data_IF_747352399396
#
_entry.id   IF_747352399396
#
_cell.length_a   1.000
_cell.length_b   1.000
_cell.length_c   1.000
_cell.angle_alpha   90.00
_cell.angle_beta   90.00
_cell.angle_gamma   90.00
#
_symmetry.space_group_name_H-M   'P 1'
#
loop_
_entity.id
_entity.type
_entity.pdbx_description
1 polymer ?
#
# COMPACT_ATOMS: atom_id res chain seq x y z
N UNK A 1 -66.11 7.38 6.82
CA UNK A 1 -64.36 6.36 7.07
C UNK A 1 -63.83 6.25 5.57
N UNK A 2 -63.14 6.94 5.33
CA UNK A 2 -62.32 7.95 5.63
C UNK A 2 -60.41 7.14 5.33
N UNK A 3 -59.81 8.25 5.21
CA UNK A 3 -59.66 8.86 4.19
C UNK A 3 -58.03 8.75 3.46
N UNK A 4 -58.23 8.53 2.08
CA UNK A 4 -56.83 8.93 1.62
C UNK A 4 -56.62 10.09 1.02
N UNK A 5 -56.16 10.98 2.01
CA UNK A 5 -55.61 12.58 1.88
C UNK A 5 -54.75 12.35 0.95
N UNK A 6 -54.80 13.24 -0.57
CA UNK A 6 -53.60 13.71 -1.00
C UNK A 6 -52.97 14.84 0.09
N UNK A 7 -51.87 14.82 -0.10
CA UNK A 7 -51.08 16.03 0.57
C UNK A 7 -50.32 16.12 -0.57
N UNK A 8 -51.37 16.88 -1.68
CA UNK A 8 -49.75 18.02 -2.50
C UNK A 8 -49.00 18.85 -1.39
N UNK A 9 -48.12 18.79 -1.49
CA UNK A 9 -46.43 19.52 -0.95
C UNK A 9 -46.16 20.25 -2.26
N UNK A 10 -46.07 21.17 -2.59
CA UNK A 10 -45.49 22.10 -3.22
C UNK A 10 -44.35 21.95 -3.36
N UNK A 11 -43.85 21.40 -4.33
CA UNK A 11 -42.25 20.82 -4.82
C UNK A 11 -42.25 21.90 -5.86
N UNK A 12 -41.69 23.18 -5.61
CA UNK A 12 -41.51 23.99 -7.08
C UNK A 12 -39.92 23.23 -7.58
N UNK A 13 -40.28 22.74 -8.84
CA UNK A 13 -38.95 22.63 -9.58
C UNK A 13 -37.85 23.71 -9.53
N UNK A 14 -36.58 23.61 -9.30
CA UNK A 14 -35.66 24.50 -9.73
C UNK A 14 -35.97 24.68 -11.38
N UNK A 15 -35.76 26.11 -11.64
CA UNK A 15 -35.52 26.06 -13.35
C UNK A 15 -34.29 25.20 -13.62
N UNK A 16 -33.79 25.76 -14.78
CA UNK A 16 -32.26 25.17 -15.21
C UNK A 16 -31.54 26.28 -14.91
N UNK A 17 -30.67 25.87 -14.00
CA UNK A 17 -29.48 25.81 -13.38
C UNK A 17 -29.02 26.40 -14.82
N UNK A 18 -28.62 27.29 -15.47
CA UNK A 18 -27.67 28.03 -16.35
C UNK A 18 -26.02 27.40 -15.31
N UNK A 19 -26.15 26.03 -16.20
CA UNK A 19 -24.61 25.84 -15.97
C UNK A 19 -23.55 26.69 -16.95
N UNK A 20 -23.19 27.54 -16.41
CA UNK A 20 -22.62 28.35 -17.38
C UNK A 20 -21.52 28.01 -17.95
N UNK A 21 -21.10 27.40 -18.78
CA UNK A 21 -19.98 26.26 -19.15
C UNK A 21 -18.70 27.37 -19.38
N UNK A 22 -17.59 26.80 -17.79
CA UNK A 22 -16.85 27.40 -17.98
C UNK A 22 -15.57 25.97 -18.22
N UNK A 23 -16.04 25.12 -19.51
CA UNK A 23 -15.08 24.58 -20.40
C UNK A 23 -15.40 24.98 -21.42
N UNK A 24 -13.92 25.09 -21.43
CA UNK A 24 -12.59 25.17 -22.40
C UNK A 24 -11.32 26.25 -22.19
N UNK A 25 -11.26 27.08 -21.04
CA UNK A 25 -10.47 27.81 -20.34
C UNK A 25 -9.34 26.78 -19.62
N UNK A 26 -9.98 25.55 -19.23
CA UNK A 26 -9.05 25.19 -17.96
C UNK A 26 -7.84 23.83 -18.54
N UNK A 27 -7.83 23.56 -19.73
CA UNK A 27 -7.85 23.16 -20.65
C UNK A 27 -6.34 23.09 -21.08
N UNK A 28 -6.05 24.81 -21.23
CA UNK A 28 -4.73 25.80 -21.51
C UNK A 28 -3.57 25.49 -20.27
N UNK A 29 -3.83 25.51 -19.15
CA UNK A 29 -3.17 25.48 -17.88
C UNK A 29 -2.56 24.51 -17.31
N UNK A 30 -2.48 23.38 -17.38
CA UNK A 30 -1.58 22.03 -17.14
C UNK A 30 0.05 22.49 -17.13
N UNK A 31 0.44 23.22 -18.39
CA UNK A 31 1.84 23.78 -18.72
C UNK A 31 2.58 24.93 -18.08
N UNK A 32 1.30 25.85 -17.07
CA UNK A 32 1.68 26.80 -16.80
C UNK A 32 2.16 26.99 -14.88
N UNK A 33 1.75 25.68 -14.20
CA UNK A 33 2.34 25.14 -13.02
C UNK A 33 3.43 25.14 -13.08
N UNK A 34 4.35 25.40 -11.95
CA UNK A 34 5.53 25.50 -11.82
C UNK A 34 5.80 23.65 -11.38
N UNK A 35 7.44 23.25 -11.59
CA UNK A 35 7.52 21.93 -11.25
C UNK A 35 7.26 21.54 -9.37
N UNK A 36 7.78 22.89 -8.71
CA UNK A 36 7.56 22.52 -7.52
C UNK A 36 5.73 22.31 -7.14
N UNK A 37 5.06 22.70 -7.57
CA UNK A 37 3.62 22.26 -7.94
C UNK A 37 3.37 20.75 -8.20
N UNK A 38 4.23 20.34 -9.05
CA UNK A 38 3.80 19.08 -9.62
C UNK A 38 4.53 17.95 -8.53
N UNK A 39 5.55 17.96 -8.30
CA UNK A 39 6.75 17.71 -7.06
C UNK A 39 5.41 17.69 -6.09
N UNK A 40 4.86 18.58 -5.19
CA UNK A 40 3.86 18.38 -3.77
C UNK A 40 2.66 17.88 -4.21
N UNK A 41 2.20 17.67 -5.42
CA UNK A 41 0.64 17.05 -5.64
C UNK A 41 1.12 15.52 -5.39
N UNK A 42 2.42 14.84 -6.15
CA UNK A 42 2.90 13.23 -6.53
C UNK A 42 3.57 13.40 -4.27
N UNK A 43 3.72 14.34 -4.00
CA UNK A 43 4.34 13.99 -2.48
C UNK A 43 2.95 13.95 -1.64
N UNK A 44 1.97 14.99 -1.93
CA UNK A 44 0.41 14.67 -1.76
C UNK A 44 -0.62 13.30 -1.61
N UNK A 45 -0.24 13.18 -2.21
CA UNK A 45 -0.78 11.58 -3.28
C UNK A 45 -0.38 10.34 -1.92
N UNK A 46 1.39 10.72 -1.73
CA UNK A 46 1.56 9.64 -1.14
C UNK A 46 1.95 9.76 0.39
N UNK A 47 1.52 10.57 0.53
CA UNK A 47 2.03 10.98 2.27
C UNK A 47 1.49 10.51 3.30
N UNK A 48 0.58 10.18 3.11
CA UNK A 48 -0.06 9.39 4.50
C UNK A 48 0.99 8.02 4.06
N UNK A 49 0.59 7.19 3.18
CA UNK A 49 0.73 5.61 2.66
C UNK A 49 2.01 5.36 2.82
N UNK A 50 3.47 6.11 2.42
CA UNK A 50 4.59 5.47 2.02
C UNK A 50 5.20 5.33 3.14
N UNK A 51 5.05 5.54 4.31
CA UNK A 51 5.54 5.05 5.32
C UNK A 51 5.22 3.62 5.86
N UNK A 52 3.97 3.39 5.59
CA UNK A 52 2.97 2.01 5.39
C UNK A 52 4.24 1.52 4.97
N UNK A 53 3.92 0.95 3.30
CA UNK A 53 4.51 0.53 2.29
C UNK A 53 5.62 0.39 2.55
N UNK A 54 6.73 1.39 2.71
CA UNK A 54 7.86 0.97 3.16
C UNK A 54 8.19 0.16 4.53
N UNK A 55 7.46 0.30 5.40
CA UNK A 55 7.85 -0.13 6.10
C UNK A 55 7.09 -1.79 6.37
N UNK A 56 6.19 -2.49 5.58
CA UNK A 56 6.19 -3.64 5.30
C UNK A 56 6.88 -4.00 3.96
N UNK A 57 7.61 -3.64 3.47
CA UNK A 57 8.65 -3.97 2.44
C UNK A 57 9.88 -3.74 2.83
N UNK A 58 10.77 -3.24 3.90
CA UNK A 58 11.88 -2.69 4.20
C UNK A 58 12.14 -4.52 4.62
N UNK A 59 11.54 -4.98 5.34
CA UNK A 59 11.93 -6.92 5.75
C UNK A 59 12.16 -7.53 4.62
N UNK A 60 13.50 -7.88 4.37
CA UNK A 60 13.83 -8.93 3.03
C UNK A 60 13.73 -10.31 3.66
N UNK A 61 13.88 -11.27 3.55
CA UNK A 61 14.01 -12.81 3.85
C UNK A 61 15.39 -13.37 3.74
N UNK A 62 16.01 -13.32 4.53
CA UNK A 62 17.70 -13.91 4.27
C UNK A 62 17.91 -14.79 3.41
N UNK A 63 18.97 -14.51 2.49
CA UNK A 63 19.47 -15.65 1.77
C UNK A 63 19.03 -15.16 0.33
N UNK A 64 17.99 -14.09 -0.02
CA UNK A 64 17.83 -14.01 -1.31
C UNK A 64 18.71 -13.46 -2.11
N UNK A 65 19.75 -12.79 -1.48
CA UNK A 65 20.77 -12.10 -1.68
C UNK A 65 21.94 -12.31 -1.62
N UNK A 66 22.89 -12.60 -2.71
CA UNK A 66 24.89 -12.79 -2.50
C UNK A 66 25.35 -12.19 -1.87
N UNK A 67 25.03 -10.82 -2.09
CA UNK A 67 25.96 -9.63 -0.86
C UNK A 67 25.34 -7.94 -1.17
N UNK A 68 25.69 -7.72 0.32
CA UNK A 68 25.72 -5.94 0.41
C UNK A 68 25.47 -5.21 -0.53
N UNK A 69 26.84 -5.35 -1.51
CA UNK A 69 26.70 -4.13 -2.79
C UNK A 69 25.78 -4.44 -3.66
N UNK A 70 25.16 -5.58 -4.25
CA UNK A 70 24.07 -5.98 -4.91
C UNK A 70 23.10 -5.15 -4.30
N UNK A 71 22.50 -5.49 -2.81
CA UNK A 71 21.36 -5.09 -2.54
C UNK A 71 21.05 -3.12 -2.21
N UNK A 72 22.88 -2.67 -1.66
CA UNK A 72 22.71 -1.02 -1.81
C UNK A 72 22.71 -0.42 -3.15
N UNK A 73 23.31 -0.97 -4.04
CA UNK A 73 23.08 -0.85 -5.69
C UNK A 73 22.04 -0.51 -6.17
N UNK A 74 21.04 -1.70 -5.64
CA UNK A 74 19.95 -1.65 -6.67
C UNK A 74 18.14 -1.07 -5.45
N UNK A 75 18.49 -0.61 -4.55
CA UNK A 75 17.69 -0.38 -3.35
C UNK A 75 17.00 1.05 -4.02
N UNK A 76 17.89 1.89 -4.74
CA UNK A 76 17.40 3.26 -5.39
C UNK A 76 16.49 2.54 -6.49
N UNK A 77 16.55 1.95 -7.40
CA UNK A 77 16.24 1.48 -8.31
C UNK A 77 14.73 0.92 -7.49
N UNK A 78 14.43 0.02 -6.44
CA UNK A 78 13.61 -0.35 -5.85
C UNK A 78 12.54 0.06 -5.04
N UNK A 79 13.49 1.31 -4.38
CA UNK A 79 12.52 2.43 -3.96
C UNK A 79 11.82 3.40 -4.63
N UNK A 80 12.43 3.97 -6.17
CA UNK A 80 11.54 4.19 -6.81
C UNK A 80 10.34 3.73 -7.39
N UNK A 81 11.07 1.95 -7.52
CA UNK A 81 9.57 1.32 -8.18
C UNK A 81 8.69 1.70 -7.35
N UNK A 82 8.82 1.21 -5.72
CA UNK A 82 8.01 0.94 -5.04
C UNK A 82 7.02 2.67 -4.77
N UNK A 83 7.70 3.69 -4.77
CA UNK A 83 7.29 4.94 -4.98
C UNK A 83 5.97 5.05 -6.33
N UNK A 84 6.40 4.67 -7.33
CA UNK A 84 6.02 4.81 -8.56
C UNK A 84 4.58 3.90 -8.45
N UNK A 85 4.73 2.95 -8.00
CA UNK A 85 3.84 1.80 -8.19
C UNK A 85 2.53 2.16 -6.76
N UNK A 86 3.24 2.38 -6.10
CA UNK A 86 2.54 3.51 -5.02
C UNK A 86 1.66 4.66 -5.49
N UNK A 87 2.01 5.64 -6.36
CA UNK A 87 1.60 6.44 -6.69
C UNK A 87 0.44 5.81 -7.56
N UNK A 88 0.69 4.97 -8.22
CA UNK A 88 -0.60 4.50 -9.25
C UNK A 88 -1.56 3.80 -8.11
N UNK A 89 -1.74 3.52 -7.05
CA UNK A 89 -2.60 2.63 -6.01
C UNK A 89 -3.40 4.06 -5.74
N UNK A 90 -2.18 5.38 -5.04
CA UNK A 90 -3.18 6.62 -4.49
C UNK A 90 -4.07 7.38 -5.40
N UNK A 91 -3.52 7.48 -6.66
CA UNK A 91 -4.12 8.12 -7.54
C UNK A 91 -5.38 7.35 -7.96
N UNK A 92 -5.67 6.01 -8.25
CA UNK A 92 -6.58 5.24 -8.09
C UNK A 92 -7.58 5.01 -6.99
N UNK A 93 -7.22 5.09 -5.87
CA UNK A 93 -8.03 5.35 -4.53
C UNK A 93 -8.16 6.50 -4.30
N UNK A 94 -7.70 7.41 -4.82
CA UNK A 94 -8.48 8.59 -3.91
C UNK A 94 -9.20 9.72 -5.11
N UNK A 95 -8.77 8.85 -6.69
CA UNK A 95 -9.66 9.88 -7.71
C UNK A 95 -11.24 9.72 -7.79
N UNK A 96 -11.89 8.53 -6.93
CA UNK A 96 -13.53 8.36 -7.15
C UNK A 96 -14.06 9.17 -6.23
N UNK A 97 -15.18 9.61 -6.77
CA UNK A 97 -16.42 10.57 -6.04
C UNK A 97 -16.65 9.84 -4.35
N UNK A 98 -16.73 8.99 -3.84
CA UNK A 98 -17.08 8.20 -3.03
C UNK A 98 -15.54 8.56 -2.30
N UNK A 99 -14.70 8.40 -2.72
CA UNK A 99 -13.29 8.56 -2.06
C UNK A 99 -12.53 10.31 -1.69
N UNK A 100 -13.16 10.73 -2.38
CA UNK A 100 -13.09 12.62 -1.87
C UNK A 100 -14.13 12.60 -0.93
N UNK A 101 -15.30 12.28 -0.92
CA UNK A 101 -16.08 12.43 0.62
C UNK A 101 -15.16 12.04 1.99
N UNK A 102 -14.71 11.09 1.87
CA UNK A 102 -14.30 9.91 2.75
C UNK A 102 -13.05 11.10 2.93
N UNK A 103 -12.29 11.17 1.60
CA UNK A 103 -10.49 11.85 2.26
C UNK A 103 -11.29 13.41 2.73
N UNK A 104 -12.24 13.68 2.33
CA UNK A 104 -12.54 15.42 2.82
C UNK A 104 -12.75 15.41 4.11
N UNK A 105 -13.29 14.44 4.85
CA UNK A 105 -13.20 14.24 6.51
C UNK A 105 -11.94 14.07 7.13
N UNK A 106 -11.34 12.54 6.67
CA UNK A 106 -10.24 12.28 7.41
C UNK A 106 -8.71 12.75 7.00
N UNK A 107 -8.80 13.02 5.18
CA UNK A 107 -7.54 13.61 5.04
C UNK A 107 -7.88 14.82 4.26
N UNK A 108 -8.43 15.91 4.58
CA UNK A 108 -8.55 16.81 3.71
C UNK A 108 -7.56 17.80 2.58
N UNK A 109 -6.23 17.57 3.25
CA UNK A 109 -4.63 17.99 3.12
C UNK A 109 -4.55 17.29 1.22
N UNK A 110 -5.34 16.54 0.44
CA UNK A 110 -5.24 15.36 -0.25
C UNK A 110 -5.33 16.11 -1.65
N UNK A 111 -5.11 15.83 -2.51
CA UNK A 111 -4.80 16.82 -4.13
C UNK A 111 -6.55 16.90 -4.25
N UNK A 112 -7.42 15.71 -4.07
CA UNK A 112 -8.42 16.04 -4.87
C UNK A 112 -9.43 16.94 -3.60
N UNK A 113 -9.60 16.09 -2.52
CA UNK A 113 -10.61 17.25 -1.03
C UNK A 113 -9.74 18.79 -1.31
N UNK A 114 -8.95 19.33 -0.65
CA UNK A 114 -8.36 20.21 -1.54
C UNK A 114 -8.49 21.46 -3.11
N UNK A 115 -9.03 20.83 -3.70
CA UNK A 115 -9.00 21.24 -4.71
C UNK A 115 -7.73 21.42 -5.91
N UNK A 116 -6.78 21.01 -5.43
CA UNK A 116 -5.39 20.47 -5.91
C UNK A 116 -5.67 20.63 -7.30
N UNK A 117 -6.24 19.70 -7.72
CA UNK A 117 -6.51 18.88 -9.32
C UNK A 117 -8.15 18.63 -9.17
N UNK A 118 -8.34 18.79 -10.15
CA UNK A 118 -9.70 17.70 -10.82
C UNK A 118 -9.48 16.37 -10.55
N UNK A 119 -10.77 15.43 -10.63
CA UNK A 119 -10.61 14.27 -10.84
C UNK A 119 -10.32 13.47 -12.25
N UNK A 120 -10.64 14.49 -13.20
CA UNK A 120 -10.37 14.38 -14.89
C UNK A 120 -8.51 14.59 -14.85
N UNK A 121 -8.01 15.54 -13.95
CA UNK A 121 -6.74 15.64 -14.37
C UNK A 121 -6.03 14.70 -13.35
N UNK A 122 -6.71 13.40 -12.00
CA UNK A 122 -5.96 12.68 -11.86
C UNK A 122 -6.53 11.57 -12.30
N UNK A 123 -7.20 11.18 -13.20
CA UNK A 123 -7.54 10.08 -14.21
C UNK A 123 -6.11 9.98 -15.08
N UNK A 124 -5.89 11.05 -15.80
CA UNK A 124 -4.84 11.64 -16.48
C UNK A 124 -3.51 11.55 -15.93
N UNK A 125 -3.48 11.97 -14.92
CA UNK A 125 -2.16 11.23 -14.43
C UNK A 125 -1.80 10.04 -13.99
N UNK A 126 -2.99 9.72 -13.28
CA UNK A 126 -3.04 7.74 -13.37
C UNK A 126 -2.76 7.13 -14.56
N UNK A 127 -3.02 7.18 -15.65
CA UNK A 127 -2.59 6.57 -16.96
C UNK A 127 -0.71 7.37 -16.94
N UNK A 128 -0.34 8.04 -17.23
CA UNK A 128 1.02 8.56 -17.04
C UNK A 128 1.39 8.05 -15.81
N UNK A 129 1.37 7.82 -14.86
CA UNK A 129 1.88 7.20 -13.71
C UNK A 129 1.85 5.02 -13.97
N UNK A 130 0.71 4.72 -14.29
CA UNK A 130 0.71 3.50 -14.77
C UNK A 130 1.39 3.11 -16.11
N UNK A 131 2.01 3.92 -17.08
CA UNK A 131 2.89 4.18 -18.03
C UNK A 131 4.39 3.99 -17.53
N UNK A 132 4.84 5.36 -16.53
CA UNK A 132 5.70 5.02 -16.10
C UNK A 132 6.14 3.84 -14.79
N UNK A 133 4.79 3.18 -14.02
CA UNK A 133 5.18 2.24 -13.44
C UNK A 133 5.72 0.74 -13.79
N UNK A 134 4.86 0.71 -15.44
CA UNK A 134 5.02 -0.61 -16.01
C UNK A 134 6.85 -0.32 -16.57
N UNK A 135 6.85 0.69 -17.23
CA UNK A 135 8.14 1.21 -17.59
C UNK A 135 9.57 0.79 -16.56
N UNK A 136 9.40 1.09 -15.35
CA UNK A 136 10.10 1.38 -14.77
C UNK A 136 10.50 -0.44 -13.91
N UNK A 137 9.22 -1.24 -14.22
CA UNK A 137 9.16 -2.42 -13.81
C UNK A 137 9.61 -3.87 -14.93
N UNK A 138 9.26 -3.15 -15.77
CA UNK A 138 10.67 -3.58 -17.14
C UNK A 138 11.77 -3.63 -16.97
N UNK A 139 12.52 -2.51 -16.52
CA UNK A 139 14.11 -2.45 -16.16
C UNK A 139 14.34 -2.80 -14.79
N UNK A 140 13.60 -2.97 -13.27
CA UNK A 140 13.94 -3.35 -12.46
C UNK A 140 13.31 -4.77 -12.24
N UNK A 141 12.61 -5.46 -13.29
CA UNK A 141 12.31 -7.11 -13.15
C UNK A 141 11.02 -7.37 -12.22
N UNK A 142 10.55 -6.64 -12.19
CA UNK A 142 9.42 -5.83 -10.94
C UNK A 142 7.95 -6.60 -11.52
N UNK A 143 8.08 -6.67 -13.15
CA UNK A 143 7.01 -6.33 -13.96
C UNK A 143 5.71 -7.12 -14.18
N UNK A 144 5.53 -8.78 -13.74
CA UNK A 144 5.00 -9.53 -12.80
C UNK A 144 3.85 -8.75 -11.50
N UNK A 145 4.95 -8.57 -10.71
CA UNK A 145 4.06 -7.81 -9.49
C UNK A 145 3.36 -6.36 -9.72
N UNK A 146 3.61 -5.99 -10.82
CA UNK A 146 3.49 -4.39 -10.78
C UNK A 146 1.77 -4.57 -11.52
N UNK A 147 1.71 -5.66 -12.49
CA UNK A 147 0.48 -5.92 -12.84
C UNK A 147 -0.28 -6.80 -12.51
N UNK A 148 -0.04 -7.42 -11.24
CA UNK A 148 -0.88 -8.34 -10.16
C UNK A 148 -1.39 -7.26 -9.32
N UNK A 149 -0.32 -6.37 -9.10
CA UNK A 149 -1.26 -5.09 -7.97
C UNK A 149 -1.91 -4.02 -9.10
N UNK A 150 -1.91 -3.89 -10.29
CA UNK A 150 -2.98 -3.59 -10.86
C UNK A 150 -4.03 -3.85 -11.21
N UNK A 151 -4.26 -5.18 -11.32
CA UNK A 151 -5.66 -5.92 -10.72
C UNK A 151 -6.02 -5.81 -10.15
N UNK A 152 -5.09 -5.97 -8.68
CA UNK A 152 -6.19 -5.66 -7.41
C UNK A 152 -6.43 -4.61 -7.35
N UNK A 153 -5.69 -2.83 -7.61
CA UNK A 153 -6.15 -1.86 -7.53
C UNK A 153 -7.26 -1.76 -8.16
N UNK A 154 -7.19 -2.11 -9.34
CA UNK A 154 -8.81 -2.04 -10.21
C UNK A 154 -9.81 -2.84 -9.41
N UNK A 155 -9.51 -3.78 -9.37
CA UNK A 155 -10.72 -4.75 -8.42
C UNK A 155 -11.24 -3.95 -7.36
N UNK A 156 -10.22 -3.45 -6.65
CA UNK A 156 -10.52 -2.60 -5.33
C UNK A 156 -11.18 -1.33 -5.66
N UNK A 157 -10.99 -0.66 -6.27
CA UNK A 157 -11.61 0.86 -6.57
C UNK A 157 -12.95 0.63 -7.40
N UNK A 158 -12.20 0.07 -9.10
CA UNK A 158 -13.34 0.40 -10.21
C UNK A 158 -14.25 -0.86 -9.91
N UNK A 159 -14.13 -2.09 -9.60
CA UNK A 159 -15.06 -3.14 -9.32
C UNK A 159 -15.56 -2.55 -7.85
N UNK A 160 -15.07 -1.72 -7.42
CA UNK A 160 -16.17 -1.73 -6.07
C UNK A 160 -15.95 -2.76 -4.94
N UNK A 161 -14.60 -3.76 -5.07
CA UNK A 161 -14.30 -4.36 -4.35
C UNK A 161 -13.82 -4.47 -2.57
N UNK A 162 -13.86 -2.84 -2.04
CA UNK A 162 -13.55 -1.81 -1.19
C UNK A 162 -15.03 -1.98 -0.20
N UNK A 163 -16.08 -2.43 -1.13
CA UNK A 163 -17.95 -2.45 -0.18
C UNK A 163 -18.25 -3.98 -0.37
N UNK A 164 -17.11 -4.70 -0.94
CA UNK A 164 -17.77 -6.36 -1.14
C UNK A 164 -17.42 -7.19 0.16
N UNK A 165 -17.73 -6.59 0.90
CA UNK A 165 -17.57 -7.20 2.65
C UNK A 165 -15.69 -6.95 3.16
N UNK A 166 -15.96 -7.62 4.44
CA UNK A 166 -14.81 -7.19 5.20
C UNK A 166 -13.44 -8.55 4.85
N UNK A 167 -14.16 -9.42 4.18
CA UNK A 167 -13.01 -10.65 3.88
C UNK A 167 -12.54 -10.37 2.45
N UNK A 168 -13.28 -9.67 1.53
CA UNK A 168 -13.11 -9.95 0.62
C UNK A 168 -12.07 -8.08 0.10
N UNK A 169 -12.58 -7.20 0.99
CA UNK A 169 -11.46 -5.93 1.08
C UNK A 169 -10.12 -6.52 1.43
N UNK A 170 -10.43 -7.10 2.72
CA UNK A 170 -9.22 -7.63 3.96
C UNK A 170 -8.03 -8.24 2.52
N UNK A 171 -8.60 -9.19 2.06
CA UNK A 171 -7.80 -9.78 0.61
C UNK A 171 -7.36 -9.06 -0.24
N UNK A 172 -7.81 -8.35 -0.78
CA UNK A 172 -7.83 -7.54 -1.56
C UNK A 172 -6.28 -6.03 -1.03
N UNK A 173 -6.55 -5.80 0.20
CA UNK A 173 -5.40 -4.92 0.46
C UNK A 173 -4.25 -5.70 0.84
N UNK A 174 -4.81 -7.36 1.25
CA UNK A 174 -3.27 -7.88 1.52
C UNK A 174 -2.61 -8.36 0.91
N UNK A 175 -3.43 -8.82 -1.10
CA UNK A 175 -2.92 -8.87 -1.93
C UNK A 175 -2.27 -7.51 -2.47
N UNK A 176 -2.79 -6.77 -2.44
CA UNK A 176 -1.93 -5.30 -2.95
C UNK A 176 -0.13 -5.28 -2.26
N UNK A 177 -0.57 -5.29 -1.16
CA UNK A 177 0.71 -5.15 0.14
C UNK A 177 1.37 -6.27 -0.57
N UNK A 178 1.15 -7.28 -0.67
CA UNK A 178 2.11 -8.85 -1.07
C UNK A 178 3.34 -8.33 -2.19
N UNK A 179 1.99 -7.65 -3.18
CA UNK A 179 2.64 -7.70 -4.55
C UNK A 179 3.73 -6.38 -4.33
N UNK A 180 3.91 -5.31 -3.14
CA UNK A 180 4.50 -4.77 -2.91
C UNK A 180 5.97 -5.17 -2.56
N UNK A 181 5.75 -6.63 -1.53
CA UNK A 181 6.94 -7.08 -1.50
C UNK A 181 7.62 -7.77 -1.85
N UNK A 182 6.65 -8.46 -3.60
CA UNK A 182 7.12 -9.17 -4.23
C UNK A 182 7.66 -8.14 -5.45
N UNK A 183 7.54 -7.31 -5.97
CA UNK A 183 7.97 -5.99 -7.00
C UNK A 183 9.85 -5.83 -5.93
N UNK A 184 9.20 -5.68 -4.84
CA UNK A 184 11.07 -4.75 -4.18
C UNK A 184 11.61 -6.12 -4.33
N UNK A 185 11.06 -7.00 -3.67
CA UNK A 185 12.07 -8.21 -3.73
C UNK A 185 12.74 -8.34 -5.08
N UNK A 186 12.11 -8.79 -6.08
CA UNK A 186 12.22 -9.13 -7.59
C UNK A 186 13.28 -8.02 -7.87
N UNK A 187 12.69 -6.82 -7.67
CA UNK A 187 13.87 -5.60 -8.06
C UNK A 187 14.83 -5.02 -7.38
N UNK A 188 15.36 -6.32 -6.30
CA UNK A 188 16.34 -6.52 -5.50
C UNK A 188 17.33 -7.58 -6.29
N UNK A 189 16.71 -8.80 -6.44
CA UNK A 189 17.20 -9.71 -7.37
C UNK A 189 17.61 -9.80 -8.61
N UNK A 190 17.10 -8.43 -9.44
CA UNK A 190 16.65 -8.60 -11.10
C UNK A 190 16.01 -9.44 -11.34
N UNK A 191 14.57 -10.09 -10.84
CA UNK A 191 13.61 -10.02 -11.78
C UNK A 191 13.23 -11.57 -11.03
N UNK A 192 13.99 -12.39 -10.70
CA UNK A 192 14.31 -13.96 -10.31
C UNK A 192 13.59 -13.98 -8.86
N UNK A 193 12.57 -14.93 -8.28
CA UNK A 193 12.75 -15.35 -6.89
C UNK A 193 13.01 -16.32 -6.38
N UNK A 194 13.85 -16.68 -5.25
CA UNK A 194 13.68 -18.07 -4.69
C UNK A 194 12.49 -17.93 -4.04
N UNK A 195 12.26 -19.47 -3.81
CA UNK A 195 10.95 -20.44 -3.25
C UNK A 195 11.08 -19.63 -1.87
N UNK A 196 12.14 -19.13 -1.14
CA UNK A 196 12.22 -19.08 0.11
C UNK A 196 11.31 -17.04 0.17
N UNK A 197 11.76 -16.45 -1.33
CA UNK A 197 11.30 -15.11 -1.03
C UNK A 197 9.23 -15.03 -0.79
N UNK A 198 9.06 -16.38 -1.56
CA UNK A 198 7.49 -16.71 -1.48
C UNK A 198 7.15 -16.92 -0.30
N UNK A 199 7.37 -17.80 0.69
CA UNK A 199 7.02 -18.30 1.81
C UNK A 199 7.07 -16.81 2.28
N UNK A 200 8.30 -15.86 2.82
CA UNK A 200 7.88 -14.72 3.01
C UNK A 200 7.20 -13.74 2.59
N UNK A 201 6.76 -13.76 1.36
CA UNK A 201 5.51 -12.98 0.64
C UNK A 201 4.41 -13.42 1.23
N UNK A 202 4.32 -14.95 1.59
CA UNK A 202 2.65 -15.53 1.95
C UNK A 202 2.48 -15.41 3.25
N UNK A 203 3.80 -15.58 4.41
CA UNK A 203 4.13 -15.12 5.71
C UNK A 203 3.77 -13.77 6.13
N UNK A 204 4.15 -12.54 5.34
CA UNK A 204 3.88 -11.50 5.41
C UNK A 204 2.28 -10.94 4.71
N UNK A 205 2.08 -11.29 4.03
CA UNK A 205 0.78 -11.36 3.40
C UNK A 205 -0.62 -11.64 4.82
N UNK A 206 -0.46 -13.04 5.37
CA UNK A 206 -1.10 -13.43 6.37
C UNK A 206 -1.39 -12.70 7.36
N UNK A 207 -0.04 -12.12 8.03
CA UNK A 207 0.09 -10.77 9.11
C UNK A 207 -0.78 -9.84 8.61
N UNK A 208 -0.88 -9.31 7.05
CA UNK A 208 -1.49 -7.96 7.04
C UNK A 208 -3.05 -8.67 6.90
N UNK A 209 -3.26 -9.69 6.10
CA UNK A 209 -4.82 -10.24 6.14
C UNK A 209 -5.41 -10.36 7.33
N UNK A 210 -4.59 -10.46 8.30
CA UNK A 210 -5.28 -10.77 9.63
C UNK A 210 -5.47 -9.25 10.82
N UNK A 211 -4.56 -8.12 9.87
CA UNK A 211 -4.40 -6.94 10.91
C UNK A 211 -4.41 -5.46 10.32
N UNK A 212 -4.89 -5.69 8.85
CA UNK A 212 -5.16 -4.62 7.62
C UNK A 212 -6.33 -3.62 8.02
N UNK A 213 -7.35 -4.23 8.91
CA UNK A 213 -8.08 -3.06 9.39
C UNK A 213 -8.25 -2.64 10.53
N UNK A 214 -6.22 -2.69 11.08
CA UNK A 214 -5.87 -1.18 12.15
C UNK A 214 -6.19 -0.20 11.22
N UNK A 215 -5.90 -0.07 9.85
CA UNK A 215 -6.03 1.21 9.04
C UNK A 215 -7.34 1.95 9.26
N UNK A 216 -8.50 0.57 9.13
CA UNK A 216 -9.88 1.31 9.22
C UNK A 216 -9.93 2.42 10.85
N UNK A 217 -9.19 2.05 11.99
CA UNK A 217 -9.73 2.83 12.99
C UNK A 217 -9.55 4.16 13.06
N UNK A 218 -8.13 4.67 12.33
CA UNK A 218 -8.47 6.49 12.06
C UNK A 218 -9.10 7.10 11.35
N UNK A 219 -10.28 6.24 10.08
CA UNK A 219 -10.78 6.74 9.14
C UNK A 219 -12.38 6.52 9.61
N UNK A 220 -12.77 6.03 10.93
CA UNK A 220 -14.14 5.45 11.08
C UNK A 220 -15.12 6.98 10.45
N UNK A 221 -14.82 8.00 10.47
CA UNK A 221 -15.91 9.01 10.54
C UNK A 221 -15.89 9.36 8.52
N UNK A 222 -14.69 9.15 8.36
CA UNK A 222 -14.51 9.13 6.74
C UNK A 222 -15.43 7.76 5.98
N UNK A 223 -15.37 6.77 6.57
CA UNK A 223 -15.59 5.80 6.31
C UNK A 223 -16.95 5.49 6.61
N UNK A 224 -17.45 5.89 7.22
CA UNK A 224 -18.98 6.20 7.36
C UNK A 224 -19.95 7.03 6.59
N UNK A 225 -19.03 8.23 6.31
CA UNK A 225 -19.60 9.00 5.55
C UNK A 225 -19.77 8.53 3.73
N UNK A 226 -18.90 7.61 3.31
CA UNK A 226 -18.44 6.77 2.27
C UNK A 226 -19.90 5.65 2.62
N UNK A 227 -20.40 5.15 3.51
CA UNK A 227 -20.78 4.75 3.53
C UNK A 227 -19.76 2.67 3.42
N UNK A 228 -18.99 3.04 3.68
CA UNK A 228 -18.02 1.53 3.64
C UNK A 228 -18.24 0.90 4.58
N UNK A 229 -17.90 -0.83 4.32
CA UNK A 229 -18.07 -1.96 5.34
C UNK A 229 -16.86 -1.95 5.96
N UNK A 230 -16.91 -1.63 7.18
CA UNK A 230 -15.18 -1.71 7.78
C UNK A 230 -15.54 -2.38 9.10
N UNK A 231 -14.63 -3.58 9.92
CA UNK A 231 -14.17 -4.12 10.97
C UNK A 231 -15.26 -3.25 12.18
N UNK A 232 -14.15 -2.26 12.50
CA UNK A 232 -14.91 -1.25 13.63
C UNK A 232 -16.16 -0.41 13.55
N UNK A 233 -16.72 -0.29 11.89
CA UNK A 233 -18.39 0.17 11.71
C UNK A 233 -19.18 -0.96 12.00
N UNK A 234 -19.10 -2.60 11.62
CA UNK A 234 -19.83 -3.01 11.52
C UNK A 234 -19.65 -4.14 12.67
N UNK A 235 -18.70 -4.66 13.41
CA UNK A 235 -18.41 -4.84 15.01
C UNK A 235 -18.33 -4.24 16.10
N UNK A 236 -18.20 -2.98 15.80
CA UNK A 236 -17.60 -1.69 16.85
C UNK A 236 -16.02 -1.86 17.15
N UNK A 237 -15.44 -0.61 17.68
CA UNK A 237 -14.40 0.01 17.77
C UNK A 237 -13.47 -1.07 18.76
N UNK A 238 -14.19 -1.60 20.00
CA UNK A 238 -13.52 -2.69 20.85
C UNK A 238 -13.05 -3.61 20.43
N UNK A 239 -14.19 -4.75 19.44
CA UNK A 239 -14.06 -5.77 19.07
C UNK A 239 -12.80 -5.82 17.69
N UNK A 240 -12.68 -4.78 16.78
CA UNK A 240 -11.52 -4.18 15.71
C UNK A 240 -10.21 -3.96 16.73
N UNK A 241 -10.23 -3.48 17.96
CA UNK A 241 -9.20 -3.25 18.67
C UNK A 241 -8.22 -5.00 19.77
N UNK A 242 -9.48 -5.46 19.80
CA UNK A 242 -9.24 -6.21 20.69
C UNK A 242 -8.26 -7.87 19.11
N UNK A 243 -9.23 -7.67 18.36
CA UNK A 243 -8.58 -8.87 17.16
C UNK A 243 -7.28 -8.06 16.85
N UNK A 244 -7.49 -7.25 16.73
CA UNK A 244 -5.71 -6.55 16.11
C UNK A 244 -4.70 -7.82 17.50
N UNK A 245 -4.82 -6.70 18.84
CA UNK A 245 -4.27 -7.31 19.72
C UNK A 245 -4.06 -8.46 19.55
N UNK A 246 -4.72 -9.59 19.55
CA UNK A 246 -5.23 -10.80 19.29
C UNK A 246 -3.84 -11.70 17.97
N UNK A 247 -4.18 -10.80 17.57
CA UNK A 247 -3.68 -11.03 15.96
C UNK A 247 -1.80 -10.93 16.17
N UNK A 248 -1.81 -9.60 16.44
CA UNK A 248 -0.28 -8.95 16.61
C UNK A 248 0.34 -9.57 17.25
N UNK A 249 -0.06 -10.61 18.55
CA UNK A 249 -0.06 -10.92 19.75
C UNK A 249 0.39 -12.38 19.47
N UNK A 250 -0.53 -13.43 18.47
CA UNK A 250 -0.37 -14.47 18.12
C UNK A 250 0.71 -14.70 17.21
N UNK A 251 1.24 -13.43 15.95
CA UNK A 251 1.97 -13.37 15.23
C UNK A 251 3.63 -12.63 15.92
N UNK A 252 3.81 -11.92 16.87
CA UNK A 252 4.74 -11.52 17.87
C UNK A 252 4.77 -13.05 18.25
N UNK A 253 4.34 -14.09 19.18
CA UNK A 253 4.96 -15.09 19.46
C UNK A 253 5.51 -16.36 18.31
N UNK A 254 4.66 -16.25 17.64
CA UNK A 254 4.89 -17.26 16.27
C UNK A 254 6.06 -17.08 15.49
N UNK A 255 6.13 -15.95 15.24
CA UNK A 255 7.93 -15.17 14.62
C UNK A 255 9.01 -15.38 15.48
N UNK A 256 8.23 -15.11 16.95
CA UNK A 256 9.87 -15.14 17.91
C UNK A 256 9.91 -16.78 18.18
N UNK A 257 8.91 -17.74 18.23
CA UNK A 257 9.04 -18.97 18.60
C UNK A 257 10.33 -19.69 17.61
N UNK A 258 9.35 -19.11 16.01
CA UNK A 258 10.49 -19.75 15.01
C UNK A 258 11.52 -19.68 14.72
N UNK A 259 11.93 -18.29 15.69
CA UNK A 259 13.80 -17.49 16.07
C UNK A 259 14.14 -18.50 16.64
N UNK A 260 13.45 -18.75 17.90
CA UNK A 260 13.93 -19.80 18.97
C UNK A 260 14.35 -21.33 18.45
N UNK A 261 13.22 -21.81 17.93
CA UNK A 261 13.17 -23.42 17.40
C UNK A 261 13.94 -23.73 16.54
N UNK A 262 14.26 -22.69 15.13
CA UNK A 262 14.63 -22.89 14.51
C UNK A 262 16.29 -22.56 14.34
N UNK A 263 16.85 -21.85 15.54
CA UNK A 263 17.53 -20.62 15.91
C UNK A 263 16.84 -19.34 14.92
N UNK A 264 17.80 -18.58 15.19
CA UNK A 264 17.53 -17.65 14.04
C UNK A 264 17.52 -18.16 12.66
N UNK A 265 16.91 -17.97 11.68
CA UNK A 265 16.98 -17.93 10.27
C UNK A 265 18.21 -18.14 9.24
N UNK A 266 19.03 -17.72 10.65
CA UNK A 266 20.80 -17.46 10.35
C UNK A 266 21.14 -18.43 10.77
N UNK A 267 22.40 -19.06 10.06
CA UNK A 267 23.23 -19.75 10.46
C UNK A 267 23.66 -20.97 9.66
N UNK A 268 24.50 -20.93 8.61
CA UNK A 268 26.04 -21.64 8.05
C UNK A 268 26.05 -20.73 6.67
N UNK A 269 26.69 -19.29 6.74
CA UNK A 269 27.10 -18.83 5.68
C UNK A 269 27.66 -17.72 5.58
N UNK A 270 28.75 -17.92 6.17
CA UNK A 270 30.43 -16.82 6.24
C UNK A 270 30.13 -16.02 7.13
N UNK A 271 31.10 -15.70 8.70
CA UNK A 271 32.40 -15.23 8.73
C UNK A 271 33.05 -16.06 9.55
N UNK A 272 33.79 -17.22 9.22
CA UNK A 272 35.09 -17.03 10.50
C UNK A 272 36.40 -16.29 9.66
N UNK A 273 36.20 -15.41 9.98
CA UNK A 273 37.36 -14.50 10.55
C UNK A 273 38.05 -14.53 11.58
N UNK A 274 38.33 -15.60 12.48
CA UNK A 274 39.12 -15.53 13.62
C UNK A 274 40.38 -15.38 13.46
N UNK A 275 40.45 -14.23 13.62
CA UNK A 275 42.55 -13.82 13.54
C UNK A 275 43.41 -14.70 14.50
N UNK A 276 44.30 -14.98 13.87
CA UNK A 276 45.16 -15.84 14.60
C UNK A 276 45.97 -15.11 16.10
N UNK A 277 45.25 -15.47 16.71
CA UNK A 277 45.31 -14.98 18.28
C UNK A 277 46.70 -16.02 18.32
N UNK A 278 47.90 -16.30 18.41
CA UNK A 278 49.26 -17.13 19.06
C UNK A 278 48.82 -17.26 20.58
N UNK A 279 49.11 -18.63 20.58
CA UNK A 279 48.77 -19.28 22.27
C UNK A 279 48.85 -20.53 22.39
N UNK A 280 49.80 -21.20 21.61
CA UNK A 280 50.82 -22.47 21.76
C UNK A 280 51.26 -22.72 22.90
N UNK A 281 50.17 -23.28 23.74
CA UNK A 281 50.49 -23.97 25.28
C UNK A 281 51.44 -24.81 24.79
N UNK A 282 52.77 -25.26 25.05
CA UNK A 282 53.74 -26.09 25.01
C UNK A 282 53.47 -26.80 26.42
N UNK A 283 52.67 -28.33 25.89
CA UNK A 283 52.64 -29.42 26.93
C UNK A 283 54.21 -29.84 27.02
N UNK A 284 54.62 -29.96 27.77
CA UNK A 284 56.01 -30.84 28.44
C UNK A 284 55.38 -32.46 28.64
N UNK A 285 55.87 -32.81 28.01
CA UNK A 285 56.72 -34.46 28.14
C UNK A 285 57.82 -34.79 27.72
N UNK A 286 58.79 -35.31 28.48
CA UNK A 286 60.18 -35.29 28.40
C UNK A 286 60.09 -36.95 28.29
N UNK A 287 60.81 -37.58 27.53
CA UNK A 287 61.86 -38.16 27.38
C UNK A 287 62.69 -38.34 26.12
#
# INVERSE_FOLDING_TARGET
MDNYTLLEKGVTTPGPIAIEIADVEQTHNLSSRSLLYHLKTLFLFTKSDFKTVILTTAHFGEGEFPDVWTIASRMPLMLMWIWVNLLVEDIANQRLGGSVVEDAINKPWRPLPSGRISPEQARDWLLVAILAAMGLSILSGGYTASITLMAFVWMYNDLDGSNSGIWIRNALNAGGLMCFSWGALASLSGGELLPEGFAWIMATGAIIMTTVHAQDLPDIEGDMARGRQTVPLLYGEAAARISLAVMVSFWGCNVSAGVEEYGPVVGRGGVEAVVPLGGGAVSSASI
#
